data_IF_446424474556
#
_entry.id   IF_446424474556
#
_cell.length_a   1.000
_cell.length_b   1.000
_cell.length_c   1.000
_cell.angle_alpha   90.00
_cell.angle_beta   90.00
_cell.angle_gamma   90.00
#
_symmetry.space_group_name_H-M   'P 1'
#
loop_
_entity.id
_entity.type
_entity.pdbx_description
1 polymer ?
#
# COMPACT_ATOMS: atom_id res chain seq x y z
N UNK A 1 -5.08 55.10 -10.69
CA UNK A 1 -5.52 53.69 -10.89
C UNK A 1 -6.39 53.68 -10.13
N UNK A 2 -7.35 53.04 -10.62
CA UNK A 2 -9.19 52.30 -10.11
C UNK A 2 -9.22 51.39 -9.53
N UNK A 3 -9.56 51.43 -8.09
CA UNK A 3 -9.71 50.25 -7.02
C UNK A 3 -11.08 49.96 -7.01
N UNK A 4 -11.33 48.98 -7.90
CA UNK A 4 -12.76 48.36 -8.28
C UNK A 4 -12.54 46.76 -7.68
N UNK A 5 -13.59 46.47 -6.77
CA UNK A 5 -14.02 45.41 -6.48
C UNK A 5 -13.54 45.17 -4.69
N UNK A 6 -13.99 44.32 -4.04
CA UNK A 6 -15.42 43.23 -4.07
C UNK A 6 -16.66 44.10 -3.15
N UNK A 7 -17.81 44.12 -4.42
CA UNK A 7 -19.06 44.00 -4.01
C UNK A 7 -19.57 42.31 -3.86
N UNK A 8 -19.43 41.15 -4.15
CA UNK A 8 -19.44 40.13 -3.98
C UNK A 8 -19.76 39.73 -2.13
N UNK A 9 -18.39 40.17 -1.73
CA UNK A 9 -18.28 39.81 -0.39
C UNK A 9 -19.33 40.25 0.75
N UNK A 10 -19.99 41.44 -0.14
CA UNK A 10 -20.85 42.60 1.12
C UNK A 10 -22.26 41.70 0.90
N UNK A 11 -22.69 41.38 -0.75
CA UNK A 11 -24.10 40.84 -0.69
C UNK A 11 -24.00 39.15 0.07
N UNK A 12 -22.63 38.26 -0.04
CA UNK A 12 -22.89 37.09 0.84
C UNK A 12 -22.57 37.23 2.38
N UNK A 13 -22.25 38.57 2.63
CA UNK A 13 -22.51 38.63 4.05
C UNK A 13 -24.48 38.68 4.52
N UNK A 14 -24.46 40.00 3.44
CA UNK A 14 -26.02 40.12 3.63
C UNK A 14 -26.94 38.82 3.41
N UNK A 15 -26.86 38.00 2.60
CA UNK A 15 -27.73 37.04 2.91
C UNK A 15 -27.61 36.21 3.60
N UNK A 16 -26.11 35.85 4.22
CA UNK A 16 -26.28 35.39 5.02
C UNK A 16 -26.83 35.74 6.36
N UNK A 17 -26.64 37.14 6.61
CA UNK A 17 -27.36 37.70 7.37
C UNK A 17 -28.52 37.78 7.67
N UNK A 18 -29.17 37.31 6.76
CA UNK A 18 -30.99 37.43 6.35
C UNK A 18 -31.19 35.56 6.58
N UNK A 19 -30.43 34.71 5.98
CA UNK A 19 -30.53 33.37 6.67
C UNK A 19 -30.22 33.39 8.09
N UNK A 20 -29.16 33.97 8.63
CA UNK A 20 -29.29 33.95 10.18
C UNK A 20 -30.70 34.31 10.80
N UNK A 21 -31.27 35.92 10.30
CA UNK A 21 -32.72 36.24 10.93
C UNK A 21 -33.59 34.67 10.58
N UNK A 22 -34.01 34.61 9.51
CA UNK A 22 -34.59 33.68 8.78
C UNK A 22 -34.59 32.02 10.40
N UNK A 23 -33.53 31.55 10.46
CA UNK A 23 -33.04 30.83 11.36
C UNK A 23 -33.46 31.24 12.53
N UNK A 24 -33.38 32.66 12.96
CA UNK A 24 -33.60 33.17 14.72
C UNK A 24 -35.34 32.57 14.42
N UNK A 25 -35.78 33.48 13.67
CA UNK A 25 -37.28 34.04 13.59
C UNK A 25 -37.96 32.24 14.06
N UNK A 26 -37.24 31.17 12.90
CA UNK A 26 -37.89 29.46 13.18
C UNK A 26 -37.37 29.19 14.65
N UNK A 27 -36.21 29.81 15.26
CA UNK A 27 -36.09 28.82 16.47
C UNK A 27 -37.03 29.88 17.77
N UNK A 28 -37.56 30.75 17.45
CA UNK A 28 -38.44 31.76 18.25
C UNK A 28 -39.64 31.51 18.35
N UNK A 29 -39.96 30.48 16.93
CA UNK A 29 -41.32 30.31 16.34
C UNK A 29 -41.28 28.34 17.23
N UNK A 30 -40.11 27.88 17.23
CA UNK A 30 -40.31 26.63 17.82
C UNK A 30 -40.84 26.37 18.70
N UNK A 31 -42.05 25.07 19.06
CA UNK A 31 -42.58 25.34 20.61
C UNK A 31 -41.65 24.64 21.38
N UNK A 32 -39.83 23.90 21.40
CA UNK A 32 -39.28 23.66 22.21
C UNK A 32 -39.19 24.61 23.00
N UNK A 33 -38.29 25.67 22.11
CA UNK A 33 -37.59 27.14 22.97
C UNK A 33 -38.70 27.79 23.66
N UNK A 34 -39.47 27.78 22.73
CA UNK A 34 -40.57 28.32 23.58
C UNK A 34 -40.90 28.02 25.42
N UNK A 35 -41.28 26.26 25.18
CA UNK A 35 -41.28 25.61 26.33
C UNK A 35 -40.09 25.66 27.38
N UNK A 36 -38.62 25.88 26.72
CA UNK A 36 -37.63 26.33 27.50
C UNK A 36 -37.31 27.29 28.23
N UNK A 37 -38.04 28.69 27.94
CA UNK A 37 -38.44 29.77 28.13
C UNK A 37 -39.21 29.91 29.43
N UNK A 38 -40.32 29.30 29.19
CA UNK A 38 -41.56 28.82 29.99
C UNK A 38 -41.18 28.26 30.98
N UNK A 39 -40.13 27.31 31.29
CA UNK A 39 -39.29 26.39 32.08
C UNK A 39 -38.95 27.10 33.17
N UNK A 40 -38.81 26.59 34.66
CA UNK A 40 -38.47 27.24 35.51
C UNK A 40 -37.35 27.65 35.71
N UNK A 41 -36.06 27.43 34.88
CA UNK A 41 -34.98 28.15 34.56
C UNK A 41 -34.68 28.96 33.81
N UNK A 42 -35.81 29.42 32.84
CA UNK A 42 -35.88 30.26 31.93
C UNK A 42 -36.73 31.25 32.74
N UNK A 43 -37.45 31.48 33.25
CA UNK A 43 -38.20 32.39 34.22
C UNK A 43 -37.92 32.41 35.31
N UNK A 44 -36.21 31.96 35.64
CA UNK A 44 -35.52 32.18 36.59
C UNK A 44 -34.30 33.44 35.97
N UNK A 45 -33.90 32.83 34.79
CA UNK A 45 -33.20 33.86 34.51
C UNK A 45 -33.79 35.36 33.37
N UNK A 46 -35.10 35.12 33.24
CA UNK A 46 -36.35 36.06 32.67
C UNK A 46 -36.72 37.24 33.86
N UNK A 47 -36.86 36.66 35.23
CA UNK A 47 -36.78 37.28 36.19
C UNK A 47 -35.66 38.14 36.72
N UNK A 48 -34.38 38.04 36.71
CA UNK A 48 -32.99 38.58 37.05
C UNK A 48 -31.89 38.23 35.87
N UNK A 49 -32.33 39.27 35.27
CA UNK A 49 -31.62 39.45 33.45
C UNK A 49 -29.96 39.48 34.11
N UNK A 50 -29.40 40.51 35.20
CA UNK A 50 -28.20 40.28 35.28
C UNK A 50 -27.59 39.28 35.86
N UNK A 51 -28.29 37.48 36.43
CA UNK A 51 -27.81 36.58 36.06
C UNK A 51 -27.45 35.71 35.04
N UNK A 52 -28.26 35.99 34.15
CA UNK A 52 -28.42 35.76 32.54
C UNK A 52 -27.80 36.26 31.73
N UNK A 53 -27.03 37.41 31.95
CA UNK A 53 -25.97 38.41 31.74
C UNK A 53 -24.50 37.76 31.96
N UNK A 54 -24.80 37.37 33.49
CA UNK A 54 -23.23 36.65 34.20
C UNK A 54 -23.04 35.14 33.82
N UNK A 55 -24.01 34.87 33.33
CA UNK A 55 -24.13 32.93 32.99
C UNK A 55 -23.54 33.22 31.54
N UNK A 56 -24.07 33.81 30.62
CA UNK A 56 -24.03 34.30 29.71
C UNK A 56 -22.32 34.65 28.88
N UNK A 57 -21.61 35.91 29.75
CA UNK A 57 -20.36 36.18 29.84
C UNK A 57 -19.54 34.75 30.52
N UNK A 58 -20.16 34.31 31.32
CA UNK A 58 -19.30 33.00 32.11
C UNK A 58 -19.08 32.07 30.74
N UNK A 59 -20.15 31.41 30.20
CA UNK A 59 -20.14 30.34 29.45
C UNK A 59 -19.28 31.55 27.87
N UNK A 60 -18.79 32.40 27.61
CA UNK A 60 -18.93 32.74 26.32
C UNK A 60 -16.90 33.59 26.84
N UNK A 61 -17.22 33.46 28.14
CA UNK A 61 -15.49 33.49 28.70
C UNK A 61 -15.25 32.33 28.92
N UNK A 62 -15.56 31.03 29.09
CA UNK A 62 -15.38 29.84 29.62
C UNK A 62 -15.36 29.00 28.00
N UNK A 63 -16.20 29.89 26.53
CA UNK A 63 -16.06 29.07 25.73
C UNK A 63 -14.84 29.01 24.61
N UNK A 64 -14.38 30.15 25.23
CA UNK A 64 -13.11 30.53 24.20
C UNK A 64 -11.46 29.43 24.55
N UNK A 65 -11.17 29.40 25.73
CA UNK A 65 -10.55 28.77 26.33
C UNK A 65 -11.09 27.10 26.44
N UNK A 66 -11.95 26.61 26.59
CA UNK A 66 -12.10 25.35 26.01
C UNK A 66 -12.37 24.90 25.11
N UNK A 67 -12.71 25.67 24.03
CA UNK A 67 -12.49 26.07 22.48
C UNK A 67 -11.63 25.75 22.08
N UNK A 68 -10.31 26.64 22.39
CA UNK A 68 -9.04 26.10 22.59
C UNK A 68 -8.35 25.12 22.77
N UNK A 69 -8.47 24.17 24.02
CA UNK A 69 -8.22 23.30 24.52
C UNK A 69 -8.62 21.86 23.26
N UNK A 70 -9.75 22.01 23.11
CA UNK A 70 -10.23 21.02 22.32
C UNK A 70 -9.58 20.56 21.24
N UNK A 71 -9.25 22.22 20.61
CA UNK A 71 -9.02 22.19 19.43
C UNK A 71 -7.55 21.58 19.09
N UNK A 72 -6.80 22.28 20.33
CA UNK A 72 -5.15 21.70 20.23
C UNK A 72 -5.40 19.75 20.80
N UNK A 73 -5.97 19.49 21.52
CA UNK A 73 -6.13 17.96 21.49
C UNK A 73 -6.61 17.30 20.14
N UNK A 74 -7.49 17.70 19.15
CA UNK A 74 -7.60 17.68 18.24
C UNK A 74 -6.64 17.34 16.85
N UNK A 75 -6.07 18.61 17.13
CA UNK A 75 -5.00 19.05 16.12
C UNK A 75 -3.44 17.91 16.53
N UNK A 76 -3.51 17.83 18.05
CA UNK A 76 -2.36 16.69 18.52
C UNK A 76 -3.05 15.10 18.48
N UNK A 77 -3.71 14.90 18.57
CA UNK A 77 -4.46 13.47 18.33
C UNK A 77 -4.43 13.04 16.72
N UNK A 78 -4.60 14.07 15.67
CA UNK A 78 -4.15 13.95 14.51
C UNK A 78 -2.87 13.87 13.95
N UNK A 79 -2.41 14.55 14.53
CA UNK A 79 -0.82 14.70 14.68
C UNK A 79 -0.32 13.23 15.25
N UNK A 80 -0.75 12.81 16.44
CA UNK A 80 -0.15 11.49 16.54
C UNK A 80 -0.43 10.44 15.65
N UNK A 81 -1.83 10.32 15.44
CA UNK A 81 -2.19 9.31 14.80
C UNK A 81 -1.65 9.12 13.01
N UNK A 82 -0.83 10.48 12.52
CA UNK A 82 -0.35 10.33 11.22
C UNK A 82 0.96 9.89 11.31
N UNK A 83 1.72 10.38 12.59
CA UNK A 83 2.80 10.25 13.31
C UNK A 83 3.28 8.69 13.12
N UNK A 84 2.27 7.82 14.09
CA UNK A 84 1.97 6.78 14.17
C UNK A 84 2.11 5.86 12.83
N UNK A 85 1.22 5.91 11.97
CA UNK A 85 0.95 5.50 11.09
C UNK A 85 2.45 5.60 9.84
N UNK A 86 3.07 7.17 9.88
CA UNK A 86 4.25 6.90 9.20
C UNK A 86 5.25 6.49 9.49
N UNK A 87 5.16 6.10 11.06
CA UNK A 87 6.27 5.48 11.32
C UNK A 87 6.13 3.99 11.55
N UNK A 88 4.92 3.37 11.85
CA UNK A 88 4.66 2.18 11.13
C UNK A 88 4.89 1.82 9.70
N UNK A 89 4.05 2.73 8.71
CA UNK A 89 5.12 2.35 7.68
C UNK A 89 6.15 2.13 7.48
N UNK A 90 7.33 3.29 7.59
CA UNK A 90 8.56 3.58 7.89
C UNK A 90 9.06 2.42 8.47
N UNK A 91 8.75 1.56 9.65
CA UNK A 91 9.66 0.41 10.31
C UNK A 91 9.32 -0.68 9.43
N UNK A 92 7.46 -1.17 8.70
CA UNK A 92 7.72 -2.62 7.74
C UNK A 92 8.46 -1.69 6.29
N UNK A 93 8.46 -0.78 5.90
CA UNK A 93 9.54 -0.75 5.08
C UNK A 93 11.05 -0.88 5.24
N UNK A 94 11.65 -0.53 6.27
CA UNK A 94 12.81 -1.40 6.37
C UNK A 94 13.24 -2.56 6.45
N UNK A 95 12.12 -3.13 7.68
CA UNK A 95 12.36 -4.64 7.40
C UNK A 95 11.61 -5.58 6.54
N UNK A 96 10.50 -4.64 6.20
CA UNK A 96 9.97 -5.50 4.35
C UNK A 96 11.83 -5.29 3.61
N UNK A 97 12.41 -4.51 2.99
CA UNK A 97 13.50 -4.21 2.80
C UNK A 97 14.71 -5.07 2.58
N UNK A 98 14.91 -5.16 3.97
CA UNK A 98 15.90 -6.29 4.58
C UNK A 98 15.59 -7.67 4.63
N UNK A 99 14.14 -8.11 4.83
CA UNK A 99 13.68 -9.34 4.58
C UNK A 99 14.05 -9.38 3.11
N UNK A 100 13.57 -8.54 2.16
CA UNK A 100 13.43 -8.92 0.86
C UNK A 100 15.04 -8.78 0.31
N UNK A 101 16.00 -8.15 0.99
CA UNK A 101 17.36 -8.29 0.46
C UNK A 101 18.20 -9.45 0.65
N UNK A 102 17.59 -10.08 2.22
CA UNK A 102 17.86 -11.38 2.59
C UNK A 102 17.54 -12.31 1.92
N UNK A 103 16.16 -12.26 1.65
CA UNK A 103 15.48 -13.76 0.75
C UNK A 103 16.02 -13.60 -0.79
N UNK A 104 16.44 -12.24 -1.08
CA UNK A 104 17.30 -12.41 -2.47
C UNK A 104 18.86 -12.83 -2.63
N UNK A 105 19.53 -12.70 -1.53
CA UNK A 105 20.63 -13.42 -1.04
C UNK A 105 20.45 -14.77 -1.21
N UNK A 106 19.83 -14.97 -0.23
CA UNK A 106 19.34 -16.61 -0.44
C UNK A 106 19.24 -17.18 -1.43
N UNK A 107 18.72 -16.45 -2.34
CA UNK A 107 17.71 -17.16 -3.54
C UNK A 107 18.89 -17.29 -4.63
N UNK A 108 19.79 -15.74 -4.55
CA UNK A 108 21.04 -15.97 -5.86
C UNK A 108 21.95 -17.39 -5.12
N UNK A 109 22.01 -17.57 -4.01
CA UNK A 109 23.06 -18.18 -3.10
C UNK A 109 22.23 -19.49 -3.66
N UNK A 110 21.03 -20.08 -3.53
CA UNK A 110 20.89 -21.11 -3.78
C UNK A 110 20.87 -21.20 -5.49
N UNK A 111 20.41 -20.34 -6.49
CA UNK A 111 20.57 -20.74 -7.68
C UNK A 111 22.10 -21.19 -7.82
N UNK A 112 23.05 -20.26 -7.62
CA UNK A 112 24.33 -20.66 -7.46
C UNK A 112 24.80 -22.41 -7.32
N UNK A 113 24.15 -21.91 -5.80
CA UNK A 113 24.54 -23.87 -5.67
C UNK A 113 23.76 -24.87 -6.57
N UNK A 114 22.66 -24.32 -6.83
CA UNK A 114 21.81 -25.54 -7.84
C UNK A 114 22.36 -25.72 -9.19
N UNK A 115 23.52 -24.39 -9.95
CA UNK A 115 24.08 -24.38 -11.15
C UNK A 115 24.88 -25.17 -11.06
N UNK A 116 25.62 -25.26 -9.72
CA UNK A 116 27.05 -25.69 -9.89
C UNK A 116 26.40 -27.18 -9.50
N UNK A 117 25.65 -27.37 -8.67
CA UNK A 117 25.26 -29.00 -8.50
C UNK A 117 24.85 -29.45 -9.90
N UNK A 118 23.90 -28.73 -10.72
CA UNK A 118 23.57 -29.39 -12.20
C UNK A 118 24.63 -29.16 -13.02
N UNK A 119 25.67 -28.13 -13.11
CA UNK A 119 26.61 -28.71 -14.38
C UNK A 119 27.73 -29.62 -13.67
N UNK A 120 27.79 -29.49 -12.15
CA UNK A 120 28.73 -30.93 -12.04
C UNK A 120 27.90 -32.19 -12.09
N UNK A 121 26.72 -32.48 -11.97
CA UNK A 121 26.10 -33.72 -12.26
C UNK A 121 25.87 -33.90 -13.71
N UNK A 122 26.10 -32.98 -14.56
CA UNK A 122 26.00 -33.27 -15.86
C UNK A 122 27.71 -33.81 -16.35
N UNK A 123 28.49 -32.73 -15.69
CA UNK A 123 30.05 -33.10 -16.06
C UNK A 123 30.11 -34.90 -15.62
N UNK A 124 30.02 -34.89 -14.38
CA UNK A 124 29.88 -36.39 -14.15
C UNK A 124 29.29 -36.86 -14.62
N UNK A 125 27.81 -37.31 -15.14
CA UNK A 125 27.13 -38.06 -16.06
C UNK A 125 28.02 -38.49 -17.30
N UNK A 126 28.65 -37.21 -17.68
CA UNK A 126 29.43 -37.36 -19.26
C UNK A 126 31.13 -38.21 -18.99
N UNK A 127 31.50 -37.83 -17.51
CA UNK A 127 32.55 -38.23 -17.93
C UNK A 127 32.20 -40.15 -17.24
N UNK A 128 31.14 -40.36 -16.68
CA UNK A 128 30.30 -41.70 -16.30
C UNK A 128 30.38 -42.35 -17.55
N UNK A 129 29.70 -41.88 -18.58
CA UNK A 129 29.24 -42.33 -19.88
C UNK A 129 30.61 -42.33 -20.98
N UNK A 130 31.57 -41.98 -20.26
CA UNK A 130 32.53 -41.96 -20.96
C UNK A 130 33.75 -42.96 -20.10
N UNK A 131 33.97 -43.27 -19.33
CA UNK A 131 34.15 -44.46 -18.70
C UNK A 131 33.46 -45.50 -18.67
N UNK A 132 32.66 -45.56 -18.60
CA UNK A 132 31.14 -46.67 -18.73
C UNK A 132 30.78 -47.03 -20.40
N UNK A 133 31.47 -46.29 -21.46
CA UNK A 133 31.50 -46.58 -22.85
C UNK A 133 32.09 -47.64 -22.49
N UNK A 134 31.42 -49.17 -22.73
CA UNK A 134 32.39 -50.18 -23.33
C UNK A 134 33.44 -49.62 -25.08
N UNK A 135 34.68 -49.41 -24.55
CA UNK A 135 35.46 -49.60 -25.89
C UNK A 135 34.61 -49.94 -27.14
N UNK A 136 34.30 -49.28 -28.06
CA UNK A 136 33.59 -49.88 -29.10
C UNK A 136 34.50 -50.66 -29.71
N UNK A 137 34.69 -51.85 -29.37
CA UNK A 137 35.30 -53.15 -29.77
C UNK A 137 34.20 -53.55 -30.83
N UNK A 138 33.45 -53.21 -31.49
CA UNK A 138 32.50 -53.44 -32.59
C UNK A 138 32.19 -52.14 -33.69
N UNK A 139 33.18 -51.63 -34.13
CA UNK A 139 33.43 -51.01 -35.45
C UNK A 139 34.38 -51.55 -36.49
N UNK A 140 34.65 -52.56 -36.14
CA UNK A 140 35.44 -53.36 -37.00
C UNK A 140 35.32 -54.18 -38.03
N UNK A 141 33.60 -55.22 -37.40
CA UNK A 141 33.14 -56.06 -37.99
C UNK A 141 32.31 -55.50 -38.96
N UNK A 142 31.69 -54.42 -39.13
CA UNK A 142 30.86 -53.84 -40.52
C UNK A 142 32.08 -53.62 -41.53
N UNK A 143 33.46 -53.18 -41.41
CA UNK A 143 34.02 -52.89 -42.69
C UNK A 143 34.81 -54.41 -42.86
N UNK A 144 34.79 -55.24 -42.13
CA UNK A 144 35.27 -57.00 -42.71
C UNK A 144 34.30 -57.37 -43.25
N UNK A 145 32.53 -57.35 -42.81
CA UNK A 145 31.54 -57.98 -43.79
C UNK A 145 31.75 -57.33 -45.19
N UNK A 146 31.33 -55.62 -45.39
CA UNK A 146 31.90 -54.97 -46.55
C UNK A 146 32.68 -55.45 -47.52
N UNK A 147 34.02 -55.86 -46.98
CA UNK A 147 35.18 -56.59 -47.28
C UNK A 147 35.10 -57.89 -48.06
N UNK A 148 34.48 -59.01 -47.42
CA UNK A 148 34.52 -60.08 -47.51
C UNK A 148 33.35 -60.36 -48.76
N UNK A 149 32.12 -59.39 -48.15
CA UNK A 149 31.32 -59.41 -49.78
C UNK A 149 32.35 -59.25 -51.23
N UNK A 150 32.75 -58.18 -51.08
CA UNK A 150 33.28 -57.19 -51.98
C UNK A 150 34.54 -58.74 -52.88
N UNK A 151 35.05 -59.29 -51.87
CA UNK A 151 35.98 -60.71 -52.33
C UNK A 151 35.42 -61.90 -52.64
N UNK A 152 34.40 -62.19 -52.15
CA UNK A 152 33.41 -63.05 -52.61
C UNK A 152 32.92 -62.90 -54.47
N UNK A 153 32.39 -61.90 -54.67
CA UNK A 153 32.43 -61.81 -55.85
C UNK A 153 33.06 -61.43 -57.47
N UNK A 154 34.58 -62.06 -56.61
CA UNK A 154 35.34 -61.34 -57.78
C UNK A 154 36.01 -63.37 -57.96
N UNK A 155 35.67 -64.22 -57.02
CA UNK A 155 35.32 -65.70 -57.16
C UNK A 155 34.46 -66.56 -58.11
N UNK A 156 33.09 -65.66 -57.93
CA UNK A 156 31.49 -66.20 -58.35
C UNK A 156 31.88 -66.08 -60.13
N UNK A 157 32.75 -65.56 -60.42
CA UNK A 157 32.60 -65.09 -61.99
C UNK A 157 33.80 -65.93 -62.81
N UNK A 158 33.98 -66.71 -61.97
CA UNK A 158 34.91 -68.02 -63.00
C UNK A 158 35.02 -69.37 -62.35
N UNK A 159 33.45 -69.84 -62.84
CA UNK A 159 32.54 -70.84 -62.78
C UNK A 159 31.34 -71.15 -62.69
N UNK A 160 30.87 -70.27 -63.87
CA UNK A 160 29.83 -69.86 -64.66
C UNK A 160 29.73 -68.89 -66.05
N UNK A 161 30.66 -70.21 -66.92
CA UNK A 161 30.33 -69.98 -68.05
C UNK A 161 31.56 -70.79 -69.89
#
# INVERSE_FOLDING_TARGET
MAKEEPPSVSRDLQELQRKLCLLLESFQNNSKVVAFMKSPVGRYLDKHPFLALTVLMFVSMSAIPVGFFLLIVVLTSLGALMGAILLEGLVISVCGLSLLCILCGLGFVSLAMSGIAMMSYVVVSCLMSYWFSPRPLTQQTANTDCQLAMKSTDFEGLYQE
#
